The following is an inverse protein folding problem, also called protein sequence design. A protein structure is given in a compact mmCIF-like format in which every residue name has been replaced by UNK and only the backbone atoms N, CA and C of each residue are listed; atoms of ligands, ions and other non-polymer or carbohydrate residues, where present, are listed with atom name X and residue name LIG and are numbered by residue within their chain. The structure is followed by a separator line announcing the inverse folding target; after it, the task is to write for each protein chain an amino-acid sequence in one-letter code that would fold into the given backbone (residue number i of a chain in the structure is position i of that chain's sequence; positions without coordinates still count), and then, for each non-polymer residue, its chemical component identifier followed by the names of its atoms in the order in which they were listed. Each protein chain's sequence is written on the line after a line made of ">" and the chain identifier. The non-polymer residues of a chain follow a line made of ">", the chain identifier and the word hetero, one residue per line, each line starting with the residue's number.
data_IF_697286177546
#
_entry.id   IF_697286177546
#
_cell.length_a   1.000
_cell.length_b   1.000
_cell.length_c   1.000
_cell.angle_alpha   90.00
_cell.angle_beta   90.00
_cell.angle_gamma   90.00
#
_symmetry.space_group_name_H-M   'P 1'
#
loop_
_entity.id
_entity.type
_entity.pdbx_description
1 polymer ?
#
# COMPACT_ATOMS: atom_id res chain seq x y z
N UNK A 1 -21.32 -13.65 -18.03
CA UNK A 1 -22.15 -12.82 -17.53
C UNK A 1 -21.21 -12.28 -15.87
N UNK A 2 -20.71 -11.61 -16.04
CA UNK A 2 -20.15 -10.29 -14.80
C UNK A 2 -21.52 -9.61 -14.00
N UNK A 3 -21.59 -10.35 -12.97
CA UNK A 3 -22.79 -9.61 -11.83
C UNK A 3 -22.13 -8.47 -11.89
N UNK A 4 -23.31 -7.87 -12.11
CA UNK A 4 -23.23 -6.13 -12.25
C UNK A 4 -23.47 -6.00 -10.46
N UNK A 5 -22.33 -5.75 -9.60
CA UNK A 5 -22.43 -5.39 -7.82
C UNK A 5 -22.32 -3.94 -8.25
N UNK A 6 -23.57 -3.22 -7.96
CA UNK A 6 -23.74 -1.95 -8.18
C UNK A 6 -22.92 -1.39 -6.91
N UNK A 7 -21.72 -1.13 -7.25
CA UNK A 7 -20.96 -0.81 -5.82
C UNK A 7 -21.44 0.63 -5.35
N UNK A 8 -22.21 1.10 -6.06
CA UNK A 8 -22.82 2.57 -5.10
C UNK A 8 -23.84 2.10 -4.00
N UNK A 9 -24.65 0.58 -3.89
CA UNK A 9 -25.18 0.73 -2.73
C UNK A 9 -24.74 0.07 -2.02
N UNK A 10 -23.06 -0.11 -1.45
CA UNK A 10 -21.95 -0.40 -0.93
C UNK A 10 -21.76 0.89 -0.26
N UNK A 11 -21.42 1.84 -0.79
CA UNK A 11 -21.11 3.70 -0.22
C UNK A 11 -22.61 3.99 0.55
N UNK A 12 -23.52 3.35 0.16
CA UNK A 12 -24.64 4.05 1.04
C UNK A 12 -24.83 3.65 1.79
N UNK A 13 -24.87 2.21 1.68
CA UNK A 13 -24.79 1.18 3.66
C UNK A 13 -23.87 1.48 4.24
N UNK A 14 -22.76 2.14 3.81
CA UNK A 14 -21.96 2.58 4.52
C UNK A 14 -21.97 4.02 5.44
N UNK A 15 -22.19 5.09 4.88
CA UNK A 15 -22.73 6.39 4.98
C UNK A 15 -23.51 5.73 6.00
N UNK A 16 -24.82 5.48 6.19
CA UNK A 16 -26.03 5.08 6.96
C UNK A 16 -25.68 4.71 7.85
N UNK A 17 -24.77 3.70 7.95
CA UNK A 17 -23.96 2.84 8.83
C UNK A 17 -23.53 4.10 10.13
N UNK A 18 -22.38 4.94 9.63
CA UNK A 18 -22.19 5.91 9.97
C UNK A 18 -22.95 7.47 10.71
N UNK A 19 -24.44 7.36 10.43
CA UNK A 19 -25.25 8.20 11.35
C UNK A 19 -25.54 9.30 10.45
N UNK A 20 -24.97 9.09 8.63
CA UNK A 20 -24.71 10.70 8.03
C UNK A 20 -26.41 10.41 7.38
N UNK A 21 -26.96 11.46 7.55
CA UNK A 21 -28.35 12.13 6.73
C UNK A 21 -28.70 11.33 5.50
N UNK A 22 -29.44 10.83 4.15
CA UNK A 22 -29.46 10.48 3.05
C UNK A 22 -29.18 12.02 2.69
N UNK A 23 -29.90 13.20 2.60
CA UNK A 23 -30.15 14.75 2.12
C UNK A 23 -28.54 14.84 1.99
N UNK A 24 -27.34 14.60 2.89
CA UNK A 24 -25.94 15.10 3.02
C UNK A 24 -25.23 14.65 1.94
N UNK A 25 -25.66 13.35 1.61
CA UNK A 25 -24.30 12.67 0.45
C UNK A 25 -25.26 12.90 -0.94
N UNK A 26 -24.36 13.21 -2.14
CA UNK A 26 -24.98 12.67 -3.49
C UNK A 26 -24.46 11.71 -3.99
N UNK A 27 -24.42 10.72 -4.75
CA UNK A 27 -24.32 9.45 -5.19
C UNK A 27 -24.49 9.38 -6.58
N UNK A 28 -23.40 9.83 -7.49
CA UNK A 28 -23.39 9.39 -8.98
C UNK A 28 -22.52 7.67 -8.91
N UNK A 29 -23.48 7.01 -10.10
CA UNK A 29 -23.41 5.88 -10.78
C UNK A 29 -22.65 6.33 -12.22
N UNK A 30 -21.57 5.68 -12.47
CA UNK A 30 -20.63 6.19 -13.58
C UNK A 30 -19.12 5.58 -13.28
N UNK A 31 -18.67 5.63 -14.58
CA UNK A 31 -17.08 5.34 -15.05
C UNK A 31 -16.64 6.95 -14.48
N UNK A 32 -15.71 7.05 -13.25
CA UNK A 32 -15.19 7.93 -12.50
C UNK A 32 -13.85 8.88 -13.42
N UNK A 33 -13.71 7.78 -14.27
CA UNK A 33 -12.53 8.48 -15.46
C UNK A 33 -13.15 8.16 -16.52
N UNK A 34 -14.25 7.93 -17.06
CA UNK A 34 -14.43 8.04 -18.56
C UNK A 34 -15.59 9.23 -18.44
N UNK A 35 -15.98 8.83 -17.57
CA UNK A 35 -17.63 10.25 -17.47
C UNK A 35 -17.93 10.57 -16.17
N UNK A 36 -17.14 11.12 -15.40
CA UNK A 36 -17.07 11.78 -14.02
C UNK A 36 -18.27 12.76 -13.91
N UNK A 37 -19.32 12.91 -13.05
CA UNK A 37 -20.78 13.15 -12.96
C UNK A 37 -20.25 14.29 -11.87
N UNK A 38 -19.57 14.37 -10.90
CA UNK A 38 -19.36 15.57 -10.40
C UNK A 38 -18.23 16.84 -11.29
N UNK A 39 -18.40 17.13 -12.56
CA UNK A 39 -17.27 17.56 -13.09
C UNK A 39 -17.12 19.15 -12.75
N UNK A 40 -18.58 19.70 -12.88
CA UNK A 40 -18.92 21.07 -12.00
C UNK A 40 -19.09 21.88 -10.94
N UNK A 41 -18.63 20.57 -9.55
CA UNK A 41 -18.81 21.07 -8.45
C UNK A 41 -17.25 21.88 -7.67
N UNK A 42 -17.60 22.13 -6.73
CA UNK A 42 -16.08 23.33 -6.35
C UNK A 42 -15.40 21.99 -5.66
N UNK A 43 -14.05 22.22 -5.75
CA UNK A 43 -13.08 21.03 -5.24
C UNK A 43 -13.39 21.23 -4.17
N UNK A 44 -13.31 19.12 -3.55
CA UNK A 44 -13.01 18.99 -2.51
C UNK A 44 -11.88 19.09 -1.87
N UNK A 45 -12.02 19.55 -0.58
CA UNK A 45 -11.51 19.86 1.00
C UNK A 45 -10.60 18.81 1.09
N UNK A 46 -11.65 17.38 1.38
CA UNK A 46 -11.35 16.46 1.67
C UNK A 46 -11.21 15.19 0.34
N UNK A 47 -11.06 14.14 0.01
CA UNK A 47 -10.72 13.49 -0.76
C UNK A 47 -10.22 11.65 -0.33
N UNK A 48 -11.10 10.76 -0.01
CA UNK A 48 -10.74 9.33 0.85
C UNK A 48 -11.30 8.47 -0.89
N UNK A 49 -10.29 7.95 -1.03
CA UNK A 49 -10.44 6.62 -1.63
C UNK A 49 -9.99 5.58 -1.10
N UNK A 50 -10.28 4.14 -1.84
CA UNK A 50 -10.00 3.31 -1.94
C UNK A 50 -10.30 2.44 -3.49
N UNK A 51 -9.60 2.87 -4.67
CA UNK A 51 -9.84 2.62 -5.82
C UNK A 51 -9.55 1.19 -6.30
N UNK A 52 -10.38 0.47 -7.31
CA UNK A 52 -10.27 -1.19 -7.83
C UNK A 52 -8.47 -0.76 -8.27
N UNK A 53 -8.31 -2.15 -7.80
CA UNK A 53 -6.41 -2.31 -8.30
C UNK A 53 -6.29 -2.90 -8.94
N UNK A 54 -5.15 -2.36 -9.87
CA UNK A 54 -4.95 -2.64 -11.55
C UNK A 54 -5.56 -3.22 -12.47
N UNK A 55 -7.42 -2.42 -12.60
CA UNK A 55 -7.86 -2.61 -13.59
C UNK A 55 -7.64 -2.05 -14.88
N UNK A 56 -7.91 -2.39 -15.91
CA UNK A 56 -8.24 -2.16 -17.39
C UNK A 56 -9.11 -0.83 -17.56
N UNK A 57 -8.77 0.08 -17.90
CA UNK A 57 -9.49 1.33 -18.31
C UNK A 57 -9.08 1.76 -19.87
N UNK A 58 -9.37 2.73 -20.56
CA UNK A 58 -9.65 3.31 -21.88
C UNK A 58 -8.03 4.00 -22.13
N UNK A 59 -7.79 4.94 -20.89
CA UNK A 59 -6.47 5.21 -21.03
C UNK A 59 -5.57 5.66 -22.12
N UNK A 60 -4.78 5.70 -22.92
CA UNK A 60 -4.06 5.59 -24.08
C UNK A 60 -4.35 4.96 -25.35
N UNK A 61 -5.51 4.20 -25.14
CA UNK A 61 -6.19 4.18 -26.35
C UNK A 61 -7.85 5.35 -27.08
N UNK A 62 -8.12 6.06 -25.90
CA UNK A 62 -8.83 7.41 -25.95
C UNK A 62 -7.86 8.49 -26.14
N UNK A 63 -8.04 8.89 -27.72
CA UNK A 63 -7.22 9.91 -27.92
C UNK A 63 -7.57 11.49 -27.16
N UNK A 64 -9.36 11.12 -26.51
CA UNK A 64 -9.39 12.64 -25.84
C UNK A 64 -9.21 12.33 -24.46
N UNK A 65 -8.99 11.13 -24.12
CA UNK A 65 -7.85 11.24 -22.74
C UNK A 65 -6.46 12.15 -22.46
N UNK A 66 -5.77 11.97 -23.66
CA UNK A 66 -4.60 12.58 -23.52
C UNK A 66 -4.73 14.28 -23.23
N UNK A 67 -5.63 14.94 -23.67
CA UNK A 67 -6.09 16.18 -23.74
C UNK A 67 -7.00 16.40 -22.51
N UNK A 68 -7.47 15.53 -21.63
CA UNK A 68 -8.40 15.59 -20.63
C UNK A 68 -7.13 16.14 -19.45
N UNK A 69 -8.23 17.43 -18.93
CA UNK A 69 -7.30 18.48 -17.76
C UNK A 69 -6.75 17.67 -16.79
N UNK A 70 -7.38 16.46 -16.42
CA UNK A 70 -7.43 15.73 -15.28
C UNK A 70 -5.93 15.52 -15.37
N UNK A 71 -5.64 14.57 -16.73
CA UNK A 71 -4.19 13.81 -16.94
C UNK A 71 -3.06 14.18 -17.99
N UNK A 72 -3.83 15.33 -18.88
CA UNK A 72 -3.08 15.74 -19.35
C UNK A 72 -1.67 16.44 -18.71
N UNK A 73 -1.63 17.23 -17.62
CA UNK A 73 -0.77 17.67 -17.00
C UNK A 73 0.50 16.96 -16.22
N UNK A 74 0.06 15.75 -16.50
CA UNK A 74 1.63 14.46 -16.55
C UNK A 74 2.33 14.28 -17.40
N UNK A 75 1.81 14.71 -18.80
CA UNK A 75 2.14 14.43 -20.47
C UNK A 75 2.39 13.42 -20.57
N UNK A 76 1.82 12.54 -20.24
CA UNK A 76 1.09 10.72 -20.55
C UNK A 76 0.03 10.43 -19.17
N UNK A 77 -0.79 9.57 -19.66
CA UNK A 77 -1.72 8.66 -19.11
C UNK A 77 -1.08 6.99 -18.49
N UNK A 78 -1.86 7.44 -17.49
CA UNK A 78 -1.59 5.81 -16.54
C UNK A 78 -1.80 4.73 -18.34
N UNK A 79 -0.91 3.71 -17.62
CA UNK A 79 -1.19 2.24 -18.64
C UNK A 79 -2.15 1.93 -18.68
N UNK A 80 -3.15 1.48 -20.28
CA UNK A 80 -4.14 0.98 -20.33
C UNK A 80 -4.70 -0.03 -19.54
N UNK A 81 -4.11 -0.68 -19.13
CA UNK A 81 -4.09 -2.43 -18.52
C UNK A 81 -3.97 -1.80 -16.64
N UNK A 82 -3.57 -0.78 -16.21
CA UNK A 82 -3.11 -0.64 -14.71
C UNK A 82 -3.75 1.46 -14.28
N UNK A 83 -5.00 0.97 -14.10
CA UNK A 83 -5.64 2.22 -14.00
C UNK A 83 -5.31 3.00 -12.75
N UNK A 84 -4.52 2.70 -11.97
CA UNK A 84 -4.15 2.82 -10.63
C UNK A 84 -4.23 4.30 -10.39
N UNK A 85 -2.52 4.98 -11.46
CA UNK A 85 -2.24 6.47 -11.54
C UNK A 85 -3.56 7.64 -12.03
N UNK A 86 -4.45 6.65 -12.52
CA UNK A 86 -5.36 7.34 -13.04
C UNK A 86 -6.58 8.10 -12.37
N UNK A 87 -6.68 7.10 -11.38
CA UNK A 87 -7.63 7.83 -10.24
C UNK A 87 -6.99 8.14 -9.19
N UNK A 88 -5.68 8.17 -8.83
CA UNK A 88 -4.51 9.28 -8.28
C UNK A 88 -4.59 10.61 -9.16
N UNK A 89 -4.93 10.52 -10.30
CA UNK A 89 -4.31 12.12 -10.74
C UNK A 89 -5.79 12.67 -11.22
N UNK A 90 -7.08 12.13 -11.32
CA UNK A 90 -8.51 12.25 -11.55
C UNK A 90 -8.85 13.05 -9.72
N UNK A 91 -8.16 12.20 -8.57
CA UNK A 91 -8.45 12.81 -7.34
C UNK A 91 -7.76 14.29 -6.69
N UNK A 92 -6.38 13.87 -7.66
CA UNK A 92 -5.49 15.40 -7.64
C UNK A 92 -6.32 16.36 -8.18
N UNK A 93 -7.02 16.45 -9.87
CA UNK A 93 -7.65 17.30 -10.01
C UNK A 93 -8.68 17.72 -9.41
N UNK A 94 -9.35 17.19 -8.71
CA UNK A 94 -10.41 17.34 -8.11
C UNK A 94 -10.23 17.88 -6.17
N UNK A 95 -9.33 18.02 -6.23
CA UNK A 95 -8.85 18.49 -4.43
C UNK A 95 -8.48 20.12 -4.76
N UNK A 96 -8.87 20.86 -3.66
CA UNK A 96 -9.07 21.77 -3.69
C UNK A 96 -7.18 22.48 -3.35
N UNK A 97 -7.26 23.99 -3.34
CA UNK A 97 -5.53 23.89 -3.53
C UNK A 97 -4.94 23.79 -2.31
N UNK A 98 -6.41 23.79 -0.53
CA UNK A 98 -6.20 23.66 0.90
C UNK A 98 -6.47 21.95 0.97
N UNK A 99 -7.13 21.12 0.55
CA UNK A 99 -7.64 19.99 0.98
C UNK A 99 -6.44 19.33 0.71
N UNK A 100 -6.89 17.78 1.45
CA UNK A 100 -5.79 16.52 1.52
C UNK A 100 -6.93 15.44 1.12
N UNK A 101 -6.00 14.74 0.60
CA UNK A 101 -6.49 13.45 -0.32
C UNK A 101 -5.89 12.35 0.46
N UNK A 102 -6.65 11.10 0.31
CA UNK A 102 -5.43 10.04 1.31
C UNK A 102 -6.41 8.89 0.38
N UNK A 103 -5.42 8.15 -0.72
CA UNK A 103 -5.95 6.84 -1.43
C UNK A 103 -5.23 5.85 -1.14
N UNK A 104 -5.88 4.39 -1.10
CA UNK A 104 -5.80 3.07 -0.78
C UNK A 104 -5.14 2.68 -2.28
N UNK A 105 -3.71 2.61 -2.52
CA UNK A 105 -2.74 2.48 -3.46
C UNK A 105 -2.64 1.04 -3.33
N UNK A 106 -2.41 -0.08 -4.69
CA UNK A 106 -1.43 -1.15 -4.83
C UNK A 106 0.01 -1.13 -4.74
N UNK A 107 0.90 -1.43 -4.11
CA UNK A 107 2.46 -0.80 -3.40
C UNK A 107 3.51 -0.80 -4.90
N UNK A 108 3.01 -1.17 -6.29
CA UNK A 108 3.32 -1.61 -7.75
C UNK A 108 3.94 0.28 -8.23
N UNK A 109 2.31 1.20 -7.49
CA UNK A 109 2.42 2.74 -8.25
C UNK A 109 3.79 3.45 -7.58
N UNK A 110 4.10 2.76 -6.57
CA UNK A 110 5.45 3.43 -6.20
C UNK A 110 6.57 3.35 -6.98
N UNK A 111 6.61 2.31 -7.57
CA UNK A 111 8.17 1.96 -8.19
C UNK A 111 7.80 1.62 -9.58
N UNK A 112 7.05 1.28 -10.28
CA UNK A 112 6.92 0.99 -11.74
C UNK A 112 7.56 1.95 -12.70
N UNK A 113 8.00 1.59 -13.46
CA UNK A 113 8.65 2.45 -14.66
C UNK A 113 7.94 2.58 -15.72
N UNK A 114 8.34 3.47 -17.18
CA UNK A 114 7.48 3.75 -18.01
C UNK A 114 6.44 4.71 -17.94
N UNK A 115 5.18 4.91 -18.10
CA UNK A 115 4.58 5.91 -17.80
C UNK A 115 4.16 5.98 -16.61
N UNK A 116 3.99 5.00 -15.32
CA UNK A 116 3.62 5.01 -14.09
C UNK A 116 4.86 6.27 -13.34
N UNK A 117 6.16 5.78 -13.75
CA UNK A 117 7.12 6.58 -13.68
C UNK A 117 7.34 8.52 -13.77
N UNK A 118 6.68 8.47 -15.09
CA UNK A 118 6.26 9.55 -15.33
C UNK A 118 5.27 10.40 -14.47
N UNK A 119 4.18 9.65 -14.35
CA UNK A 119 3.48 10.50 -13.49
C UNK A 119 4.01 10.40 -11.77
N UNK A 120 4.54 9.63 -11.52
CA UNK A 120 5.51 9.92 -10.14
C UNK A 120 6.33 11.10 -10.66
N UNK A 121 6.55 11.51 -11.28
CA UNK A 121 7.93 12.15 -11.69
C UNK A 121 6.35 13.32 -11.75
N UNK A 122 5.92 13.56 -12.15
CA UNK A 122 5.03 15.10 -12.11
C UNK A 122 4.79 15.36 -10.94
N UNK A 123 4.18 14.32 -10.16
CA UNK A 123 3.83 14.74 -8.50
C UNK A 123 4.37 15.19 -7.67
N UNK A 124 5.96 14.31 -7.80
CA UNK A 124 7.04 15.11 -7.17
C UNK A 124 7.93 16.16 -7.42
N UNK A 125 7.62 16.45 -8.49
CA UNK A 125 8.60 17.74 -9.15
C UNK A 125 7.34 19.11 -8.44
N UNK A 126 5.87 18.58 -8.67
CA UNK A 126 4.91 19.88 -8.07
C UNK A 126 4.57 19.37 -6.86
N UNK A 127 5.21 18.74 -5.84
CA UNK A 127 5.34 18.82 -4.60
C UNK A 127 3.88 18.60 -3.86
N UNK A 128 3.14 17.41 -4.79
CA UNK A 128 1.90 17.08 -4.36
C UNK A 128 1.90 15.70 -3.70
N UNK A 129 2.87 15.38 -3.44
CA UNK A 129 2.88 13.96 -2.14
C UNK A 129 3.25 14.53 -1.24
N UNK A 130 2.74 14.72 -0.22
CA UNK A 130 2.49 14.45 1.30
C UNK A 130 3.07 13.15 2.52
N UNK A 131 2.59 12.28 1.93
CA UNK A 131 2.83 10.92 2.51
C UNK A 131 2.78 9.74 2.01
N UNK A 132 3.54 9.23 2.14
CA UNK A 132 3.29 7.63 1.53
C UNK A 132 3.25 6.77 3.05
N UNK A 133 2.37 6.00 3.22
CA UNK A 133 2.10 5.01 4.40
C UNK A 133 2.14 4.15 4.05
N UNK A 134 2.80 2.72 4.13
CA UNK A 134 2.73 1.41 4.26
C UNK A 134 2.25 0.60 5.22
N UNK A 135 1.17 -0.13 4.63
CA UNK A 135 0.74 -0.52 5.64
C UNK A 135 0.97 -2.25 5.70
N UNK A 136 0.17 -2.92 6.87
CA UNK A 136 0.54 -4.35 7.26
C UNK A 136 -0.02 -5.03 5.93
N UNK A 137 0.58 -6.18 5.68
CA UNK A 137 -0.08 -6.99 4.77
C UNK A 137 -1.37 -7.64 5.27
N UNK A 138 -1.89 -8.66 4.06
CA UNK A 138 -3.34 -9.10 4.83
C UNK A 138 -4.23 -8.46 5.65
N UNK A 139 -4.24 -7.39 5.31
CA UNK A 139 -5.75 -6.44 5.97
C UNK A 139 -6.68 -6.57 5.14
N UNK A 140 -7.06 -6.52 4.08
CA UNK A 140 -8.07 -6.15 2.73
C UNK A 140 -8.67 -7.99 2.60
N UNK A 141 -10.15 -8.22 2.54
CA UNK A 141 -10.45 -8.99 1.97
C UNK A 141 -9.85 -9.99 0.63
N UNK A 142 -9.44 -10.96 0.56
CA UNK A 142 -9.55 -11.21 -0.50
C UNK A 142 -8.12 -11.09 -1.27
N UNK A 143 -6.85 -10.69 -0.35
CA UNK A 143 -5.75 -10.32 -1.02
C UNK A 143 -4.48 -10.67 0.45
N UNK A 144 -3.83 -11.14 0.00
CA UNK A 144 -2.21 -10.99 1.47
C UNK A 144 -1.58 -9.72 0.85
N UNK A 145 -1.98 -9.11 -0.07
CA UNK A 145 -0.99 -7.80 -0.34
C UNK A 145 -0.79 -6.92 0.68
N UNK A 146 0.42 -6.77 1.32
CA UNK A 146 0.56 -5.42 1.20
C UNK A 146 0.34 -4.12 0.70
N UNK A 147 -0.76 -3.17 1.15
CA UNK A 147 -1.06 -1.89 0.63
C UNK A 147 -0.53 -0.73 1.12
N UNK A 148 -0.59 0.40 0.50
CA UNK A 148 -0.19 1.65 1.00
C UNK A 148 -1.40 2.60 0.88
N UNK A 149 -1.15 3.65 1.83
CA UNK A 149 -1.90 5.09 1.89
C UNK A 149 -1.01 6.05 0.73
N UNK A 150 -1.03 6.55 0.05
CA UNK A 150 -0.80 8.20 -0.81
C UNK A 150 -1.75 8.99 -0.30
N UNK A 151 -0.76 10.15 0.26
CA UNK A 151 -1.55 11.45 1.18
C UNK A 151 -1.32 12.33 0.01
N UNK A 152 -2.33 13.15 -0.84
CA UNK A 152 -1.71 14.30 -1.61
C UNK A 152 -2.40 15.76 -0.93
N UNK A 153 -1.58 16.60 -1.11
CA UNK A 153 -1.51 17.96 -1.21
C UNK A 153 -1.38 18.69 -2.31
N UNK A 154 -1.92 19.65 -2.67
CA UNK A 154 -1.60 20.75 -3.51
C UNK A 154 -0.86 21.74 -3.12
N UNK A 155 -1.19 22.14 -1.86
CA UNK A 155 -0.10 23.32 -1.15
C UNK A 155 0.69 22.91 0.42
N UNK A 156 1.31 23.02 0.00
CA UNK A 156 2.70 22.41 1.00
C UNK A 156 3.65 23.33 1.17
N UNK A 157 4.33 23.64 2.48
CA UNK A 157 5.08 24.85 2.62
C UNK A 157 6.77 23.95 2.45
N UNK A 158 6.78 22.71 2.76
CA UNK A 158 7.87 22.16 2.25
C UNK A 158 7.87 21.19 1.31
N UNK A 159 9.41 20.90 0.44
CA UNK A 159 9.38 20.83 -1.05
C UNK A 159 10.31 19.22 -0.13
N UNK A 160 9.02 18.32 0.35
CA UNK A 160 9.48 17.15 1.19
C UNK A 160 8.58 16.29 1.03
N UNK A 161 8.85 14.80 0.89
CA UNK A 161 7.99 13.61 1.25
C UNK A 161 7.89 13.16 2.60
N UNK A 162 6.85 12.68 3.25
CA UNK A 162 6.71 12.24 4.57
C UNK A 162 6.92 10.20 4.55
N UNK A 163 7.65 9.94 4.62
CA UNK A 163 7.35 8.05 4.57
C UNK A 163 7.41 7.76 5.65
N UNK A 164 6.52 6.37 6.09
CA UNK A 164 6.13 5.75 7.24
C UNK A 164 5.82 4.13 6.68
N UNK A 165 6.78 3.87 8.05
CA UNK A 165 6.63 2.21 7.70
C UNK A 165 5.52 1.52 8.81
N UNK A 166 4.77 1.37 8.23
CA UNK A 166 3.48 0.80 9.67
C UNK A 166 3.06 -0.41 9.61
N UNK A 167 3.89 -1.32 8.41
CA UNK A 167 4.09 -2.41 8.24
C UNK A 167 3.48 -3.65 9.41
N UNK A 168 4.11 -3.02 10.63
CA UNK A 168 3.96 -4.43 11.82
C UNK A 168 2.69 -3.80 13.03
N UNK A 169 2.16 -2.66 12.56
CA UNK A 169 0.86 -2.00 13.11
C UNK A 169 -0.07 -2.66 12.80
N UNK A 170 -0.51 -3.98 13.69
CA UNK A 170 -1.54 -4.76 13.26
C UNK A 170 -1.53 -5.46 14.06
N UNK A 171 -2.40 -6.16 14.60
CA UNK A 171 -2.67 -7.39 15.48
C UNK A 171 -3.38 -8.84 14.36
N UNK A 172 -2.68 -10.22 14.88
CA UNK A 172 -3.19 -11.17 14.02
C UNK A 172 -4.46 -11.62 14.13
N UNK A 173 -5.13 -11.81 13.81
CA UNK A 173 -7.22 -12.98 13.80
C UNK A 173 -7.08 -13.57 12.67
N UNK A 174 -7.23 -14.83 13.55
CA UNK A 174 -6.83 -16.31 12.70
C UNK A 174 -5.66 -15.78 11.01
N UNK A 175 -6.63 -15.73 9.64
CA UNK A 175 -5.96 -15.83 8.59
C UNK A 175 -5.34 -14.34 8.45
N UNK A 176 -6.07 -13.25 8.71
CA UNK A 176 -5.71 -11.66 8.48
C UNK A 176 -5.32 -11.14 9.67
N UNK A 177 -4.69 -10.12 9.36
CA UNK A 177 -4.74 -8.95 9.95
C UNK A 177 -5.95 -7.43 10.43
N UNK A 178 -5.50 -7.09 11.13
CA UNK A 178 -6.04 -5.94 11.60
C UNK A 178 -5.59 -4.88 12.23
N UNK A 179 -5.81 -3.65 11.89
CA UNK A 179 -5.35 -2.81 12.31
C UNK A 179 -6.87 -1.86 14.09
N UNK A 180 -6.43 -2.10 14.69
CA UNK A 180 -6.86 -1.48 15.95
C UNK A 180 -6.88 -0.05 16.46
N UNK A 181 -7.66 0.47 16.95
CA UNK A 181 -8.04 2.12 17.35
C UNK A 181 -6.70 2.40 17.77
N UNK A 182 -5.72 1.76 18.91
CA UNK A 182 -4.48 1.71 19.08
C UNK A 182 -3.32 1.78 17.71
N UNK A 183 -3.25 0.65 17.21
CA UNK A 183 -2.17 1.45 15.53
C UNK A 183 -3.12 2.30 15.16
N UNK A 184 -4.25 2.38 14.65
CA UNK A 184 -4.45 4.12 13.73
C UNK A 184 -3.62 4.83 14.32
N UNK A 185 -4.11 5.09 15.99
CA UNK A 185 -3.74 6.20 16.39
C UNK A 185 -2.21 6.47 16.10
N UNK A 186 -1.18 5.38 16.29
CA UNK A 186 0.18 5.53 16.55
C UNK A 186 0.77 5.90 14.71
N UNK A 187 -0.03 5.59 13.46
CA UNK A 187 -0.28 6.17 12.56
C UNK A 187 -0.11 7.97 12.06
N UNK A 188 -1.62 7.91 12.92
CA UNK A 188 -2.24 9.07 12.89
C UNK A 188 -0.76 10.13 13.57
N UNK A 189 -0.52 9.70 14.97
CA UNK A 189 0.77 11.17 15.77
C UNK A 189 1.70 10.54 14.96
N UNK A 190 2.21 9.57 14.21
CA UNK A 190 3.52 9.78 13.33
C UNK A 190 3.00 10.51 12.00
N UNK A 191 2.32 10.81 11.35
CA UNK A 191 2.01 11.58 10.69
C UNK A 191 1.45 13.11 10.92
N UNK A 192 1.20 13.12 12.11
CA UNK A 192 0.90 14.87 12.64
C UNK A 192 2.02 15.12 13.13
N UNK A 193 2.99 14.28 13.78
CA UNK A 193 4.59 14.85 14.16
C UNK A 193 5.41 15.27 13.55
N UNK A 194 5.39 14.21 12.29
CA UNK A 194 6.27 14.12 11.36
C UNK A 194 7.85 14.56 11.45
N UNK A 195 8.20 14.01 12.62
CA UNK A 195 9.24 13.56 13.31
C UNK A 195 10.10 12.25 12.26
N UNK A 196 11.58 12.23 12.05
CA UNK A 196 11.96 11.20 11.83
C UNK A 196 12.60 10.15 13.22
N UNK A 197 11.86 9.35 12.84
CA UNK A 197 11.62 7.79 13.84
C UNK A 197 12.44 6.57 13.23
N UNK A 198 13.62 5.56 13.99
CA UNK A 198 14.21 5.29 13.36
C UNK A 198 13.80 3.61 13.03
N UNK A 199 13.48 3.33 11.90
CA UNK A 199 12.78 2.29 11.18
C UNK A 199 11.27 2.36 11.85
N UNK A 200 10.60 3.71 11.44
CA UNK A 200 9.46 3.87 11.41
C UNK A 200 9.28 4.66 10.62
N UNK A 201 9.54 5.90 10.30
CA UNK A 201 9.42 7.16 9.76
C UNK A 201 10.55 7.99 9.21
N UNK A 202 10.76 8.84 8.05
CA UNK A 202 11.74 9.64 7.65
C UNK A 202 11.22 10.65 6.63
N UNK A 203 11.10 12.04 6.59
CA UNK A 203 10.76 12.74 6.03
C UNK A 203 12.24 12.91 4.82
N UNK A 204 11.74 12.88 3.83
CA UNK A 204 12.90 13.02 2.53
C UNK A 204 12.26 14.30 1.56
N UNK A 205 13.58 14.91 1.33
CA UNK A 205 13.25 15.87 0.25
C UNK A 205 13.09 15.36 -1.24
N UNK A 206 12.26 16.34 -2.01
CA UNK A 206 11.77 15.66 -3.40
C UNK A 206 12.83 15.63 -4.05
N UNK A 207 14.09 16.30 -3.90
CA UNK A 207 15.35 16.02 -4.83
C UNK A 207 16.04 14.68 -4.80
N UNK A 208 16.12 14.37 -3.54
CA UNK A 208 16.81 13.02 -3.20
C UNK A 208 15.90 11.65 -3.39
N UNK A 209 14.17 12.04 -3.89
CA UNK A 209 13.82 11.32 -4.09
C UNK A 209 14.01 11.06 -6.16
N UNK A 210 13.88 12.05 -6.17
CA UNK A 210 14.22 12.10 -8.26
C UNK A 210 15.64 11.26 -8.25
N UNK A 211 16.83 11.72 -7.66
CA UNK A 211 18.04 11.15 -7.48
C UNK A 211 17.97 9.19 -7.38
N UNK A 212 16.95 9.04 -6.57
CA UNK A 212 16.27 7.11 -6.84
C UNK A 212 15.13 7.14 -7.44
N UNK A 213 15.28 7.56 -8.92
CA UNK A 213 13.99 7.43 -9.94
C UNK A 213 13.42 7.73 -9.69
N UNK A 214 12.33 8.38 -8.91
CA UNK A 214 11.14 8.79 -8.51
C UNK A 214 10.69 7.64 -7.90
N UNK A 215 11.87 6.61 -7.00
CA UNK A 215 11.20 5.76 -6.04
C UNK A 215 9.95 5.79 -5.20
N UNK A 216 9.03 5.73 -4.88
CA UNK A 216 7.99 5.77 -3.49
C UNK A 216 8.00 4.74 -2.60
N UNK A 217 8.91 3.67 -2.62
CA UNK A 217 8.46 2.77 -1.89
C UNK A 217 9.32 2.88 -0.92
N UNK A 218 8.81 2.61 0.56
CA UNK A 218 8.57 3.38 1.83
C UNK A 218 9.96 2.42 2.32
N UNK A 219 10.24 1.16 1.99
CA UNK A 219 11.70 0.15 2.33
C UNK A 219 12.76 0.89 1.51
N UNK A 220 12.74 1.93 0.30
CA UNK A 220 13.85 2.38 0.21
C UNK A 220 14.51 3.94 0.93
N UNK A 221 13.97 4.33 2.11
CA UNK A 221 13.78 5.64 2.85
C UNK A 221 13.76 5.28 4.55
N UNK A 222 12.81 4.11 4.53
CA UNK A 222 12.82 4.00 5.88
C UNK A 222 13.64 2.34 5.98
N UNK A 223 14.89 2.29 6.80
CA UNK A 223 15.68 1.03 7.13
C UNK A 223 14.57 0.02 8.07
N UNK A 224 14.20 -1.57 7.75
CA UNK A 224 13.46 -2.21 8.23
C UNK A 224 14.44 -2.92 9.71
N UNK A 225 14.24 -3.16 10.68
CA UNK A 225 14.90 -3.13 11.93
C UNK A 225 14.87 -4.79 11.79
N UNK A 226 16.35 -4.42 11.25
CA UNK A 226 16.93 -6.33 11.34
C UNK A 226 16.33 -7.20 12.42
N UNK A 227 15.49 -8.52 12.79
CA UNK A 227 15.02 -9.10 13.49
C UNK A 227 15.95 -10.18 13.10
N UNK A 228 16.64 -10.40 12.36
CA UNK A 228 17.72 -11.83 11.67
C UNK A 228 18.01 -12.23 13.43
N UNK A 229 17.76 -13.28 13.84
CA UNK A 229 18.17 -13.81 15.31
C UNK A 229 20.07 -14.06 14.77
N UNK A 230 20.98 -13.22 15.48
CA UNK A 230 22.12 -13.75 15.17
C UNK A 230 22.39 -14.99 15.77
N UNK A 231 22.44 -16.06 14.94
CA UNK A 231 22.66 -17.61 14.95
C UNK A 231 24.14 -17.59 15.07
N UNK A 232 24.43 -17.97 16.44
CA UNK A 232 25.90 -18.31 16.61
C UNK A 232 25.94 -19.95 15.94
N UNK A 233 27.07 -20.02 14.89
CA UNK A 233 26.86 -21.15 14.33
C UNK A 233 27.42 -21.79 15.02
N UNK A 234 28.62 -21.94 16.17
CA UNK A 234 29.43 -22.90 16.89
C UNK A 234 28.61 -23.84 17.59
N UNK A 235 27.67 -22.48 18.22
CA UNK A 235 26.26 -23.22 19.34
C UNK A 235 25.90 -24.32 18.41
N UNK A 236 25.19 -24.04 17.37
CA UNK A 236 23.92 -24.44 16.56
C UNK A 236 25.02 -26.11 16.06
N UNK A 237 26.31 -25.83 15.58
CA UNK A 237 26.90 -26.97 15.46
C UNK A 237 27.48 -28.22 16.46
N UNK A 238 27.09 -27.56 17.48
CA UNK A 238 27.28 -28.18 19.12
C UNK A 238 26.10 -28.56 18.99
N UNK A 239 24.91 -28.43 18.90
CA UNK A 239 23.58 -28.79 19.02
C UNK A 239 23.35 -29.79 17.77
N UNK A 240 24.09 -29.83 16.72
CA UNK A 240 23.65 -30.69 15.86
C UNK A 240 24.36 -32.16 15.75
N UNK A 241 25.52 -31.48 16.25
CA UNK A 241 26.89 -32.55 17.13
C UNK A 241 26.02 -33.78 18.22
N UNK A 242 25.22 -32.58 19.15
CA UNK A 242 24.86 -33.79 19.93
C UNK A 242 23.66 -34.42 19.47
N UNK A 243 22.65 -34.17 18.35
CA UNK A 243 21.36 -35.36 17.65
C UNK A 243 22.39 -36.12 17.10
N UNK A 244 23.38 -35.71 15.93
CA UNK A 244 23.60 -36.64 15.62
C UNK A 244 24.09 -37.87 16.01
N UNK A 245 24.70 -37.96 17.40
CA UNK A 245 25.03 -38.75 18.26
C UNK A 245 24.31 -39.23 18.93
N UNK A 246 22.87 -38.69 19.20
CA UNK A 246 21.94 -39.57 20.06
C UNK A 246 21.05 -40.74 18.54
N UNK A 247 21.19 -39.86 17.53
CA UNK A 247 20.64 -40.50 16.89
C UNK A 247 21.37 -41.92 16.19
N UNK A 248 22.56 -42.01 16.21
CA UNK A 248 23.42 -43.03 16.55
C UNK A 248 23.22 -44.17 17.16
N UNK A 249 23.00 -43.52 18.73
CA UNK A 249 22.58 -44.18 19.68
C UNK A 249 21.00 -45.28 19.34
N UNK A 250 20.09 -44.56 19.24
CA UNK A 250 19.00 -45.20 18.31
C UNK A 250 18.73 -45.78 17.25
N UNK A 251 19.89 -45.89 16.25
CA UNK A 251 20.35 -46.72 15.57
C UNK A 251 20.70 -48.07 16.03
N UNK A 252 21.71 -47.61 17.16
CA UNK A 252 22.28 -48.84 17.39
C UNK A 252 21.00 -49.78 17.98
N UNK A 253 20.55 -49.14 18.68
CA UNK A 253 19.32 -49.43 19.80
C UNK A 253 18.40 -50.19 18.62
N UNK A 254 17.52 -49.80 17.78
CA UNK A 254 16.92 -50.24 17.05
C UNK A 254 17.82 -51.71 16.19
N UNK A 255 19.17 -51.61 15.62
CA UNK A 255 19.29 -52.35 15.54
C UNK A 255 19.81 -53.84 16.06
N UNK A 256 19.77 -53.65 17.29
CA UNK A 256 19.84 -54.71 18.59
C UNK A 256 18.68 -55.82 18.36
N UNK A 257 17.71 -54.69 18.60
CA UNK A 257 16.26 -55.60 18.57
C UNK A 257 15.62 -56.35 17.59
N UNK A 258 16.24 -55.48 16.25
CA UNK A 258 16.03 -56.27 15.08
C UNK A 258 16.77 -57.69 14.80
N UNK A 259 17.99 -57.99 15.64
CA UNK A 259 18.66 -58.81 15.44
C UNK A 259 18.35 -59.90 16.60
N UNK A 260 18.19 -59.41 17.73
CA UNK A 260 17.24 -60.61 18.41
C UNK A 260 15.89 -61.04 18.33
N UNK A 261 15.18 -60.25 17.30
CA UNK A 261 14.18 -60.59 16.61
C UNK A 261 13.83 -61.87 15.33
N UNK A 262 15.31 -61.36 14.40
CA UNK A 262 15.65 -62.04 13.15
C UNK A 262 16.19 -63.66 14.07
N UNK A 263 17.18 -63.86 15.54
CA UNK A 263 16.87 -64.82 15.95
C UNK A 263 16.02 -66.09 16.68
N UNK A 264 14.95 -65.62 16.68
CA UNK A 264 13.87 -66.14 17.48
C UNK A 264 12.40 -66.37 15.60
N UNK A 265 13.14 -66.03 14.21
CA UNK A 265 12.36 -66.48 13.55
C UNK A 265 12.97 -67.34 12.74
#
# INVERSE_FOLDING_TARGET
>A
TRSDRDWSSDVCSSDLLHDIDYDKFDIGHGDSLTGPLHWDDEPFEAIVSNPPYSIRWDGDANPLMINDPRFSPAGVLAPKSKADLAFIMHSLSWLATSGTAAIVCFPGVLYRGGAEKKIRKYLIDNNFIDCIIQLPDNLFFGTSIATCIMVLKKSKAENSTFFIDASKECIKVTNSNKLTQKNMDTIIDAYKNRANDDHVSILVPNSDIAEQDYNLSVSTYVEQKDTREIIDITVLNAEIEKIVVREQILRNEINKIISEIEVYA
#
